data_IF_351495599963
#
_entry.id   IF_351495599963
#
_cell.length_a   1.000
_cell.length_b   1.000
_cell.length_c   1.000
_cell.angle_alpha   90.00
_cell.angle_beta   90.00
_cell.angle_gamma   90.00
#
_symmetry.space_group_name_H-M   'P 1'
#
loop_
_entity.id
_entity.type
_entity.pdbx_description
1 polymer ?
#
# COMPACT_ATOMS: atom_id res chain seq x y z
N UNK A 1 5.49 -43.28 73.29
CA UNK A 1 4.55 -43.76 71.65
C UNK A 1 3.52 -43.85 71.38
N UNK A 2 2.45 -43.01 71.03
CA UNK A 2 1.50 -42.72 71.08
C UNK A 2 0.58 -43.14 69.98
N UNK A 3 -0.10 -43.84 69.46
CA UNK A 3 -1.04 -44.80 68.53
C UNK A 3 -2.56 -43.58 68.52
N UNK A 4 -3.50 -43.18 67.29
CA UNK A 4 -4.12 -42.59 66.81
C UNK A 4 -5.34 -42.27 67.55
N UNK A 5 -6.19 -41.47 67.24
CA UNK A 5 -7.37 -40.96 67.21
C UNK A 5 -7.66 -40.13 65.96
N UNK A 6 -8.78 -39.97 65.20
CA UNK A 6 -9.75 -39.82 64.11
C UNK A 6 -9.44 -37.97 64.62
N UNK A 7 -10.23 -37.00 63.88
CA UNK A 7 -11.33 -36.93 62.43
C UNK A 7 -11.14 -35.15 62.58
N UNK A 8 -11.88 -34.69 61.41
CA UNK A 8 -12.33 -33.17 61.43
C UNK A 8 -11.85 -32.37 59.76
N UNK A 9 -13.27 -32.60 58.89
CA UNK A 9 -13.53 -32.18 57.88
C UNK A 9 -13.21 -30.49 57.87
N UNK A 10 -13.18 -29.69 56.89
CA UNK A 10 -13.43 -28.56 55.79
C UNK A 10 -12.33 -27.70 55.52
N UNK A 11 -12.05 -26.82 55.18
CA UNK A 11 -12.79 -26.09 53.91
C UNK A 11 -12.23 -25.39 52.80
N UNK A 12 -12.47 -25.18 52.11
CA UNK A 12 -11.57 -24.37 51.15
C UNK A 12 -11.41 -23.49 51.44
N UNK A 13 -9.94 -22.51 50.98
CA UNK A 13 -10.12 -21.12 51.08
C UNK A 13 -9.00 -20.54 49.75
N UNK A 14 -9.64 -20.32 48.53
CA UNK A 14 -8.65 -19.86 47.58
C UNK A 14 -8.32 -18.21 47.97
N UNK A 15 -7.14 -17.85 48.17
CA UNK A 15 -7.24 -15.82 47.72
C UNK A 15 -6.00 -16.39 46.58
N UNK A 16 -6.84 -16.27 45.47
CA UNK A 16 -6.00 -15.24 44.46
C UNK A 16 -6.90 -13.91 44.31
N UNK A 17 -6.23 -12.85 44.70
CA UNK A 17 -6.40 -11.42 44.28
C UNK A 17 -5.50 -11.06 43.97
N UNK A 18 -5.44 -10.46 42.66
CA UNK A 18 -5.52 -9.39 41.97
C UNK A 18 -5.75 -9.14 40.96
N UNK A 19 -6.70 -8.99 40.76
CA UNK A 19 -7.81 -7.79 40.01
C UNK A 19 -7.50 -6.96 39.30
N UNK A 20 -6.31 -7.24 38.24
CA UNK A 20 -5.94 -5.92 37.38
C UNK A 20 -7.19 -6.54 36.61
N UNK A 21 -7.70 -5.51 36.09
CA UNK A 21 -8.49 -5.12 34.78
C UNK A 21 -8.31 -5.40 33.97
N UNK A 22 -7.56 -6.37 33.58
CA UNK A 22 -7.17 -6.42 31.85
C UNK A 22 -8.18 -5.67 30.95
N UNK A 23 -8.36 -4.42 30.90
CA UNK A 23 -8.58 -3.64 29.95
C UNK A 23 -9.08 -4.71 28.39
N UNK A 24 -10.29 -4.96 28.12
CA UNK A 24 -10.93 -5.96 27.59
C UNK A 24 -11.03 -5.33 26.23
N UNK A 25 -9.63 -5.13 25.29
CA UNK A 25 -9.37 -5.09 24.17
C UNK A 25 -10.59 -5.25 23.11
N UNK A 26 -10.99 -3.96 22.67
CA UNK A 26 -11.94 -3.99 22.13
C UNK A 26 -12.16 -5.12 20.91
N UNK A 27 -13.45 -5.44 21.03
CA UNK A 27 -13.76 -6.91 20.02
C UNK A 27 -13.42 -6.82 18.27
N UNK A 28 -12.97 -5.62 17.65
CA UNK A 28 -12.48 -5.24 16.59
C UNK A 28 -10.64 -5.15 16.46
N UNK A 29 -10.46 -5.17 17.36
CA UNK A 29 -8.63 -5.74 17.59
C UNK A 29 -8.50 -6.96 17.12
N UNK A 30 -9.29 -7.87 17.07
CA UNK A 30 -9.46 -9.26 16.97
C UNK A 30 -9.58 -9.80 15.66
N UNK A 31 -10.67 -8.74 15.30
CA UNK A 31 -11.14 -8.73 13.80
C UNK A 31 -9.83 -8.38 12.25
N UNK A 32 -9.15 -7.74 13.44
CA UNK A 32 -7.92 -6.33 12.50
C UNK A 32 -6.85 -7.76 12.40
N UNK A 33 -6.46 -7.90 13.19
CA UNK A 33 -5.82 -9.04 13.32
C UNK A 33 -5.96 -10.77 12.89
N UNK A 34 -6.84 -10.75 12.44
CA UNK A 34 -7.79 -11.91 11.59
C UNK A 34 -7.30 -11.76 10.22
N UNK A 35 -6.70 -10.38 9.24
CA UNK A 35 -6.30 -10.07 8.09
C UNK A 35 -5.02 -10.28 7.92
N UNK A 36 -4.01 -10.23 9.40
CA UNK A 36 -2.47 -10.36 9.00
C UNK A 36 -2.97 -12.45 9.41
N UNK A 37 -3.69 -12.77 10.93
CA UNK A 37 -2.95 -14.29 11.24
C UNK A 37 -3.46 -15.47 9.72
N UNK A 38 -5.10 -15.27 9.44
CA UNK A 38 -5.75 -16.01 8.37
C UNK A 38 -5.62 -15.35 7.08
N UNK A 39 -5.55 -14.00 6.59
CA UNK A 39 -6.32 -13.81 5.60
C UNK A 39 -7.58 -12.96 5.45
N UNK A 40 -8.29 -13.27 6.71
CA UNK A 40 -9.69 -12.95 6.46
C UNK A 40 -9.86 -11.21 7.01
N UNK A 41 -10.04 -10.42 5.98
CA UNK A 41 -11.01 -9.32 5.69
C UNK A 41 -12.55 -9.30 6.68
N UNK A 42 -12.49 -8.94 7.82
CA UNK A 42 -13.96 -8.95 8.45
C UNK A 42 -14.83 -7.09 8.76
N UNK A 43 -15.83 -7.56 8.34
CA UNK A 43 -16.84 -6.04 8.32
C UNK A 43 -16.71 -5.90 9.92
N UNK A 44 -16.44 -6.61 11.00
CA UNK A 44 -16.69 -6.74 12.53
C UNK A 44 -15.16 -6.07 12.96
N UNK A 45 -14.16 -5.72 11.82
CA UNK A 45 -13.22 -4.75 12.52
C UNK A 45 -13.61 -3.20 12.64
N UNK A 46 -14.73 -2.86 11.95
CA UNK A 46 -15.11 -1.46 12.17
C UNK A 46 -13.70 -0.98 11.02
N UNK A 47 -13.15 -1.15 10.19
CA UNK A 47 -12.76 -0.62 8.90
C UNK A 47 -12.84 0.94 8.82
N UNK A 48 -14.23 1.52 9.38
CA UNK A 48 -14.85 2.51 8.75
C UNK A 48 -14.36 3.78 10.10
N UNK A 49 -13.95 2.96 10.78
CA UNK A 49 -13.23 3.56 12.17
C UNK A 49 -11.90 4.12 12.39
N UNK A 50 -11.64 3.12 11.44
CA UNK A 50 -9.72 3.47 11.42
C UNK A 50 -9.08 4.65 10.53
N UNK A 51 -7.92 5.06 11.24
CA UNK A 51 -7.54 6.33 10.12
C UNK A 51 -6.45 5.50 9.45
N UNK A 52 -5.83 5.64 8.27
CA UNK A 52 -4.91 5.17 7.78
C UNK A 52 -3.63 5.93 7.54
N UNK A 53 -2.26 5.36 7.51
CA UNK A 53 -2.05 4.16 7.69
C UNK A 53 -2.03 3.77 9.16
N UNK A 54 -3.02 2.18 9.37
CA UNK A 54 -3.00 1.75 10.39
C UNK A 54 -1.39 0.30 10.72
N UNK A 55 -1.13 0.34 11.45
CA UNK A 55 0.14 -0.54 11.78
C UNK A 55 -1.22 -1.83 12.40
N UNK A 56 -0.69 -2.79 11.83
CA UNK A 56 -1.33 -4.04 11.63
C UNK A 56 -0.56 -5.21 12.66
N UNK A 57 0.47 -5.02 12.61
CA UNK A 57 1.74 -6.41 13.03
C UNK A 57 3.10 -5.20 13.11
N UNK A 58 3.79 -5.46 14.78
CA UNK A 58 5.33 -5.42 14.72
C UNK A 58 5.70 -6.53 15.21
N UNK A 59 7.42 -6.01 15.33
CA UNK A 59 8.06 -7.10 15.55
C UNK A 59 8.52 -7.96 14.37
N UNK A 60 7.49 -7.90 12.58
CA UNK A 60 7.79 -8.55 12.03
C UNK A 60 9.24 -8.78 11.09
N UNK A 61 9.90 -9.99 11.02
CA UNK A 61 11.07 -9.88 10.14
C UNK A 61 10.33 -9.68 8.60
N UNK A 62 11.19 -9.08 7.24
CA UNK A 62 10.96 -9.29 6.41
C UNK A 62 10.51 -10.37 5.39
N UNK A 63 11.46 -11.63 5.88
CA UNK A 63 11.45 -12.60 5.82
C UNK A 63 9.73 -12.91 5.63
N UNK A 64 9.59 -12.90 7.20
CA UNK A 64 8.19 -13.51 7.77
C UNK A 64 7.48 -12.30 6.87
N UNK A 65 7.47 -11.36 6.67
CA UNK A 65 6.37 -10.63 5.75
C UNK A 65 6.06 -11.21 4.51
N UNK A 66 7.38 -11.30 3.49
CA UNK A 66 7.08 -11.94 2.48
C UNK A 66 6.91 -13.22 2.41
N UNK A 67 6.75 -14.42 3.09
CA UNK A 67 6.44 -15.63 3.17
C UNK A 67 4.63 -15.55 3.56
N UNK A 68 4.17 -14.74 4.43
CA UNK A 68 3.00 -14.79 4.61
C UNK A 68 1.91 -13.68 3.86
N UNK A 69 2.35 -13.11 3.24
CA UNK A 69 1.95 -12.18 2.06
C UNK A 69 1.50 -13.26 0.78
N UNK A 70 2.51 -13.95 0.52
CA UNK A 70 2.45 -14.88 -0.67
C UNK A 70 1.57 -16.30 0.12
N UNK A 71 1.90 -16.12 1.01
CA UNK A 71 0.58 -17.47 1.43
C UNK A 71 -0.58 -17.47 1.50
N UNK A 72 -0.99 -15.96 1.93
CA UNK A 72 -2.09 -15.75 1.89
C UNK A 72 -2.71 -14.80 0.75
N UNK A 73 -2.04 -14.66 -0.42
CA UNK A 73 -2.05 -13.61 -1.42
C UNK A 73 -2.96 -12.93 -1.40
N UNK A 74 -2.10 -11.62 -0.53
CA UNK A 74 -2.68 -10.24 -0.12
C UNK A 74 -1.66 -9.26 -0.53
N UNK A 75 -1.87 -8.55 -1.36
CA UNK A 75 -1.45 -7.24 -2.44
C UNK A 75 -2.03 -6.14 -2.28
N UNK A 76 -1.34 -5.13 -2.45
CA UNK A 76 -1.80 -3.97 -2.94
C UNK A 76 -2.56 -3.38 -1.48
N UNK A 77 -2.59 -3.59 -0.02
CA UNK A 77 -2.87 -3.34 1.04
C UNK A 77 -2.08 -3.48 2.22
N UNK A 78 -0.84 -3.78 1.79
CA UNK A 78 -0.09 -3.61 3.26
C UNK A 78 1.21 -3.57 2.33
N UNK A 79 2.38 -2.76 3.37
CA UNK A 79 3.39 -2.54 3.27
C UNK A 79 4.05 -2.90 4.56
N UNK A 80 5.32 -3.42 4.41
CA UNK A 80 6.84 -3.24 5.80
C UNK A 80 7.60 -2.82 5.48
N UNK A 81 7.61 -1.62 6.76
CA UNK A 81 8.67 -1.13 6.94
C UNK A 81 9.21 -1.22 8.84
N UNK A 82 10.26 -1.26 8.52
CA UNK A 82 10.94 -1.46 10.03
C UNK A 82 10.28 -2.31 11.21
N UNK A 83 10.22 -3.29 10.52
CA UNK A 83 9.38 -4.52 11.60
C UNK A 83 8.30 -4.45 11.49
N UNK A 84 7.41 -3.43 10.77
CA UNK A 84 6.04 -3.51 11.07
C UNK A 84 5.23 -3.47 9.66
N UNK A 85 4.40 -4.03 9.93
CA UNK A 85 2.99 -4.57 8.83
C UNK A 85 1.96 -3.72 8.80
N UNK A 86 1.96 -2.21 7.94
CA UNK A 86 1.21 -1.33 8.01
C UNK A 86 -0.16 -1.61 6.91
N UNK A 87 -1.24 -1.42 7.01
CA UNK A 87 -2.30 -1.22 6.27
C UNK A 87 -2.41 0.43 5.54
N UNK A 88 -1.85 0.48 4.29
CA UNK A 88 -2.08 1.43 3.78
C UNK A 88 -3.17 2.21 3.17
N UNK A 89 -4.03 1.06 2.36
CA UNK A 89 -4.83 0.83 1.61
C UNK A 89 -6.17 0.13 2.13
N UNK A 90 -7.58 0.59 1.61
CA UNK A 90 -8.45 -1.01 1.87
C UNK A 90 -8.78 -0.87 0.65
N UNK A 91 -9.28 -2.43 0.36
CA UNK A 91 -9.78 -2.71 -0.94
C UNK A 91 -11.03 -1.73 -1.31
N UNK A 92 -11.00 -1.53 -2.27
CA UNK A 92 -11.99 -0.49 -3.19
C UNK A 92 -12.19 -0.66 -4.13
N UNK A 93 -13.33 -0.47 -4.73
CA UNK A 93 -13.40 -0.76 -6.66
C UNK A 93 -12.94 0.51 -7.24
N UNK A 94 -13.53 1.75 -6.59
CA UNK A 94 -12.44 3.25 -7.25
C UNK A 94 -11.45 3.11 -7.43
N UNK A 95 -10.32 2.61 -6.21
CA UNK A 95 -9.05 2.12 -6.50
C UNK A 95 -8.47 1.13 -7.62
N UNK A 96 -9.38 -0.21 -7.62
CA UNK A 96 -9.05 -1.11 -8.34
C UNK A 96 -9.61 -0.38 -10.21
N UNK A 97 -10.29 -0.58 -9.87
CA UNK A 97 -11.21 0.70 -11.67
C UNK A 97 -10.02 1.51 -12.02
N UNK A 98 -9.54 3.00 -11.10
CA UNK A 98 -8.50 3.37 -11.29
C UNK A 98 -7.20 2.77 -12.18
N UNK A 99 -6.34 2.04 -11.22
CA UNK A 99 -5.60 1.41 -11.67
C UNK A 99 -5.21 0.69 -13.08
N UNK A 100 -6.67 0.08 -13.10
CA UNK A 100 -7.04 -0.78 -14.15
C UNK A 100 -6.88 0.23 -15.66
N UNK A 101 -7.44 1.33 -15.70
CA UNK A 101 -7.96 2.59 -16.40
C UNK A 101 -6.44 3.21 -17.02
N UNK A 102 -5.51 3.17 -15.87
CA UNK A 102 -4.44 4.00 -16.16
C UNK A 102 -3.49 3.45 -16.62
N UNK A 103 -3.66 1.97 -15.82
CA UNK A 103 -2.52 0.86 -16.77
C UNK A 103 -3.21 0.98 -18.33
N UNK A 104 -3.88 0.57 -18.46
CA UNK A 104 -4.66 -0.04 -20.33
C UNK A 104 -3.67 1.59 -20.79
N UNK A 105 -4.11 2.94 -20.65
CA UNK A 105 -3.85 4.00 -20.90
C UNK A 105 -2.29 3.97 -21.50
N UNK A 106 -1.34 3.78 -20.63
CA UNK A 106 0.05 3.45 -20.45
C UNK A 106 0.49 2.41 -21.31
N UNK A 107 -0.17 1.41 -21.67
CA UNK A 107 0.20 0.53 -22.37
C UNK A 107 -0.18 0.16 -23.87
N UNK A 108 -1.78 1.04 -23.92
CA UNK A 108 -2.20 2.05 -25.31
C UNK A 108 -1.20 3.06 -25.99
N UNK A 109 -0.64 3.99 -25.23
CA UNK A 109 0.41 4.70 -25.44
C UNK A 109 1.39 4.18 -26.33
N UNK A 110 1.84 3.39 -25.34
CA UNK A 110 3.14 2.16 -25.51
C UNK A 110 2.73 1.41 -26.94
N UNK A 111 1.54 0.85 -27.14
CA UNK A 111 1.19 -0.27 -28.17
C UNK A 111 1.97 -0.85 -29.13
N UNK A 112 2.77 0.58 -29.57
CA UNK A 112 3.33 0.80 -31.13
C UNK A 112 4.87 0.22 -30.81
N UNK A 113 5.37 0.18 -29.74
CA UNK A 113 6.47 -0.79 -29.62
C UNK A 113 6.63 -1.80 -29.59
N UNK A 114 5.24 -2.78 -29.12
CA UNK A 114 4.79 -4.00 -28.71
C UNK A 114 5.77 -4.97 -29.60
N UNK A 115 6.73 -5.98 -29.21
CA UNK A 115 6.86 -7.18 -29.80
C UNK A 115 8.72 -6.93 -30.24
N UNK A 116 8.83 -5.38 -29.99
CA UNK A 116 10.58 -4.90 -30.22
C UNK A 116 11.36 -4.83 -28.69
N UNK A 117 12.19 -4.78 -28.89
CA UNK A 117 13.55 -4.88 -28.05
C UNK A 117 13.36 -3.70 -26.65
N UNK A 118 12.04 -2.71 -27.11
CA UNK A 118 11.81 -1.64 -26.44
C UNK A 118 9.98 -1.83 -26.23
N UNK A 119 9.94 -2.83 -26.42
CA UNK A 119 8.51 -2.87 -25.25
C UNK A 119 8.64 -2.83 -23.88
N UNK A 120 7.62 -2.04 -23.16
CA UNK A 120 7.10 -2.01 -21.95
C UNK A 120 6.36 -2.80 -21.41
N UNK A 121 6.80 -3.52 -20.23
CA UNK A 121 5.55 -4.44 -19.40
C UNK A 121 5.21 -4.26 -18.70
N UNK A 122 4.20 -4.14 -18.20
CA UNK A 122 3.05 -3.92 -17.09
C UNK A 122 3.90 -5.50 -16.20
N UNK A 123 4.08 -4.62 -14.76
CA UNK A 123 4.15 -5.37 -13.62
C UNK A 123 3.35 -5.73 -12.41
N UNK A 124 2.46 -4.99 -12.63
CA UNK A 124 1.68 -4.59 -11.63
C UNK A 124 2.39 -4.69 -10.11
N UNK A 125 1.27 -4.87 -9.04
CA UNK A 125 1.87 -5.10 -7.40
C UNK A 125 3.23 -5.69 -7.31
N UNK A 126 4.18 -5.92 -7.78
CA UNK A 126 5.09 -6.26 -7.91
C UNK A 126 5.90 -6.26 -6.80
N UNK A 127 6.01 -7.23 -5.59
CA UNK A 127 6.76 -6.71 -4.69
C UNK A 127 8.10 -6.19 -4.87
N UNK A 128 8.45 -5.44 -4.15
CA UNK A 128 9.77 -4.46 -4.05
C UNK A 128 10.49 -4.74 -2.64
N UNK A 129 11.71 -4.29 -2.29
CA UNK A 129 12.59 -4.02 -1.25
C UNK A 129 14.04 -3.42 -1.16
N UNK A 130 14.44 -2.54 -0.16
CA UNK A 130 15.22 -2.67 0.39
C UNK A 130 15.54 -3.43 1.80
N UNK A 131 16.77 -2.65 2.64
CA UNK A 131 16.98 -3.16 3.60
C UNK A 131 16.12 -3.09 4.54
N UNK A 132 15.25 -2.15 4.54
CA UNK A 132 14.03 -1.36 5.44
C UNK A 132 12.38 -1.48 5.73
N UNK A 133 12.25 -1.64 4.15
CA UNK A 133 11.25 -1.54 3.28
C UNK A 133 10.43 -2.55 2.31
N UNK A 134 9.85 -2.56 2.43
CA UNK A 134 9.04 -4.12 1.34
C UNK A 134 8.10 -3.06 0.76
N UNK A 135 7.52 -2.91 -0.37
CA UNK A 135 6.11 -1.75 -0.83
C UNK A 135 6.04 -2.75 -2.03
N UNK A 136 4.78 -2.45 -2.52
CA UNK A 136 4.08 -2.82 -3.53
C UNK A 136 4.01 -1.66 -4.32
N UNK A 137 4.18 -0.99 -5.59
CA UNK A 137 3.53 -0.19 -6.55
C UNK A 137 2.14 -0.91 -6.58
N UNK A 138 0.81 0.39 -6.76
CA UNK A 138 -0.12 -0.38 -7.50
C UNK A 138 -0.50 -0.86 -8.53
N UNK A 139 0.63 0.16 -9.74
CA UNK A 139 1.38 -0.89 -10.78
C UNK A 139 2.32 -0.12 -11.74
N UNK A 140 3.43 -0.76 -12.02
CA UNK A 140 5.00 -1.08 -12.51
C UNK A 140 4.84 -1.03 -14.16
N UNK A 141 6.05 -0.63 -14.50
CA UNK A 141 6.19 -0.45 -15.98
C UNK A 141 7.91 -0.59 -15.98
N UNK A 142 8.22 -1.48 -16.87
CA UNK A 142 9.62 -1.15 -17.38
C UNK A 142 9.68 -1.89 -18.87
N UNK A 143 10.93 -1.59 -19.50
CA UNK A 143 11.36 -2.62 -20.43
C UNK A 143 11.75 -3.58 -19.87
N UNK A 144 12.63 -4.44 -20.95
CA UNK A 144 13.13 -5.42 -20.78
C UNK A 144 14.46 -5.20 -20.40
N UNK A 145 15.17 -5.37 -19.01
CA UNK A 145 16.13 -4.76 -18.17
C UNK A 145 17.28 -6.36 -18.37
N UNK A 146 18.46 -6.12 -18.66
CA UNK A 146 19.63 -6.93 -17.46
C UNK A 146 19.11 -7.34 -16.48
N UNK A 147 19.52 -8.51 -15.62
CA UNK A 147 19.53 -8.26 -14.42
C UNK A 147 21.10 -7.22 -13.58
N UNK A 148 20.19 -7.21 -12.36
CA UNK A 148 21.43 -6.23 -11.99
C UNK A 148 21.97 -6.96 -11.07
N UNK A 149 23.36 -6.40 -10.20
CA UNK A 149 24.17 -7.05 -9.27
C UNK A 149 23.75 -7.14 -7.71
N UNK A 150 23.59 -8.71 -7.41
CA UNK A 150 22.63 -8.52 -6.43
C UNK A 150 23.71 -7.56 -4.91
N UNK A 151 23.45 -7.62 -4.35
CA UNK A 151 21.62 -7.40 -3.75
C UNK A 151 20.73 -6.25 -4.28
N UNK A 152 21.34 -5.19 -5.00
CA UNK A 152 21.18 -4.15 -5.67
C UNK A 152 19.47 -4.21 -6.38
N UNK A 153 18.77 -5.58 -6.65
CA UNK A 153 17.45 -5.86 -7.05
C UNK A 153 16.52 -5.27 -6.02
N UNK A 154 15.23 -5.04 -7.02
CA UNK A 154 13.59 -4.85 -6.77
C UNK A 154 13.92 -5.84 -5.63
N UNK A 155 13.75 -7.37 -5.49
CA UNK A 155 14.00 -8.62 -4.82
C UNK A 155 14.51 -8.49 -3.68
N UNK A 156 15.83 -7.76 -3.64
CA UNK A 156 17.03 -7.60 -2.67
C UNK A 156 17.76 -9.05 -3.59
N UNK A 157 17.62 -9.30 -4.54
CA UNK A 157 18.63 -10.07 -5.25
C UNK A 157 19.41 -9.85 -6.42
N UNK A 158 18.72 -9.68 -7.95
CA UNK A 158 18.96 -9.52 -9.31
C UNK A 158 18.01 -9.14 -9.99
N UNK A 159 17.14 -8.93 -9.68
CA UNK A 159 15.65 -8.50 -10.27
C UNK A 159 15.58 -7.04 -10.62
N UNK A 160 15.42 -6.35 -11.67
CA UNK A 160 15.67 -4.72 -12.39
C UNK A 160 14.80 -3.99 -11.58
N UNK A 161 14.52 -2.93 -10.71
CA UNK A 161 13.76 -2.11 -10.44
C UNK A 161 12.93 -1.43 -11.49
N UNK A 162 11.41 -1.39 -11.47
CA UNK A 162 10.83 -0.67 -12.13
C UNK A 162 11.43 0.76 -12.91
N UNK A 163 11.44 0.93 -14.32
CA UNK A 163 11.35 2.28 -14.91
C UNK A 163 10.32 3.02 -14.29
N UNK A 164 8.90 3.06 -14.49
CA UNK A 164 7.69 3.94 -13.97
C UNK A 164 6.83 3.35 -12.75
N UNK A 165 6.59 3.68 -11.76
CA UNK A 165 5.28 3.27 -10.55
C UNK A 165 3.92 4.84 -10.79
N UNK A 166 2.53 3.53 -10.73
CA UNK A 166 1.65 4.54 -10.39
C UNK A 166 1.05 3.68 -8.90
N UNK A 167 1.12 4.96 -7.69
CA UNK A 167 0.29 4.72 -6.80
C UNK A 167 -0.76 5.61 -6.66
N UNK A 168 -1.81 4.88 -6.64
CA UNK A 168 -3.27 5.49 -6.83
C UNK A 168 -4.02 5.53 -5.04
N UNK A 169 -3.93 6.93 -4.55
CA UNK A 169 -4.57 7.33 -3.15
C UNK A 169 -6.02 7.24 -3.34
N UNK A 170 -6.96 6.42 -2.52
CA UNK A 170 -8.39 6.40 -2.19
C UNK A 170 -8.62 6.71 -0.99
N UNK A 171 -8.04 5.69 -0.22
CA UNK A 171 -8.16 6.41 1.23
C UNK A 171 -6.95 6.80 1.79
N UNK A 172 -6.54 6.43 1.31
CA UNK A 172 -4.69 7.38 1.96
C UNK A 172 -4.64 8.87 1.51
N UNK A 173 -3.92 9.21 2.47
CA UNK A 173 -3.63 10.89 2.58
C UNK A 173 -2.69 10.89 1.69
N UNK A 174 -2.65 12.14 0.88
CA UNK A 174 -1.95 12.52 -0.05
C UNK A 174 -0.52 12.85 0.56
N UNK A 175 -0.10 13.00 1.54
CA UNK A 175 1.13 13.37 2.43
C UNK A 175 1.79 11.81 2.48
N UNK A 176 1.04 10.67 2.78
CA UNK A 176 1.53 9.73 2.68
C UNK A 176 1.93 8.80 1.90
N UNK A 177 1.28 9.03 0.34
CA UNK A 177 1.47 8.65 -0.82
C UNK A 177 2.86 9.53 -1.32
N UNK A 178 3.18 10.33 -0.85
CA UNK A 178 4.07 11.12 -1.32
C UNK A 178 5.32 11.03 -0.45
N UNK A 179 4.99 10.11 0.85
CA UNK A 179 6.57 9.85 1.38
C UNK A 179 6.92 8.67 0.92
N UNK A 180 5.93 7.65 -0.17
CA UNK A 180 6.19 6.48 -0.38
C UNK A 180 7.05 6.99 -2.16
N UNK A 181 7.29 8.62 -2.69
CA UNK A 181 8.49 9.07 -3.50
C UNK A 181 9.63 8.64 -2.80
N UNK A 182 10.09 9.23 -1.45
CA UNK A 182 10.99 8.51 -1.24
C UNK A 182 12.04 7.40 -1.22
N UNK A 183 10.80 6.21 -1.05
CA UNK A 183 11.03 4.88 -1.43
C UNK A 183 11.39 4.92 -3.00
N UNK A 184 10.67 4.98 -4.13
CA UNK A 184 10.70 5.11 -5.49
C UNK A 184 11.26 5.62 -6.05
N UNK A 185 11.62 6.77 -6.04
CA UNK A 185 12.73 7.80 -6.23
C UNK A 185 14.45 7.61 -5.38
N UNK A 186 14.32 6.67 -4.60
CA UNK A 186 16.24 6.59 -4.27
C UNK A 186 16.85 6.20 -5.60
N UNK A 187 18.07 6.72 -5.21
CA UNK A 187 18.89 6.13 -6.41
C UNK A 187 19.01 4.60 -6.45
N UNK A 188 19.48 4.42 -7.83
CA UNK A 188 19.09 3.17 -8.19
C UNK A 188 17.11 2.27 -8.50
N UNK A 189 16.25 3.09 -8.00
CA UNK A 189 15.53 2.44 -8.27
C UNK A 189 14.31 2.87 -9.20
N UNK A 190 13.07 3.26 -9.30
CA UNK A 190 12.23 4.05 -10.56
C UNK A 190 12.86 5.32 -10.71
N UNK A 191 12.46 5.74 -11.52
CA UNK A 191 12.76 6.91 -12.78
C UNK A 191 11.92 7.97 -12.73
N UNK A 192 10.26 7.25 -13.29
CA UNK A 192 9.20 8.29 -12.88
C UNK A 192 8.53 7.27 -11.77
N UNK A 193 7.53 8.24 -10.92
CA UNK A 193 6.71 7.97 -9.87
C UNK A 193 5.31 9.07 -10.82
N UNK A 194 3.82 8.24 -10.56
CA UNK A 194 2.60 8.95 -11.22
C UNK A 194 1.91 8.86 -9.87
N UNK A 195 1.59 9.73 -9.31
CA UNK A 195 0.62 9.39 -7.77
C UNK A 195 -0.42 10.31 -7.93
N UNK A 196 -1.59 9.39 -8.23
CA UNK A 196 -3.35 9.74 -8.48
C UNK A 196 -4.21 9.60 -7.30
N UNK A 197 -3.91 10.88 -7.18
CA UNK A 197 -5.31 11.28 -5.92
C UNK A 197 -6.90 10.97 -6.38
N UNK A 198 -7.70 10.26 -5.57
CA UNK A 198 -8.94 10.02 -6.10
C UNK A 198 -9.66 10.87 -4.69
N UNK A 199 -10.37 11.63 -4.93
CA UNK A 199 -11.51 12.31 -3.56
C UNK A 199 -12.13 11.68 -3.49
N UNK A 200 -11.98 10.94 -2.29
CA UNK A 200 -12.84 9.71 -1.26
C UNK A 200 -14.33 10.04 -1.20
N UNK A 201 -15.24 8.86 -1.65
CA UNK A 201 -16.86 9.46 -1.46
C UNK A 201 -17.36 8.40 -0.74
N UNK A 202 -18.85 8.34 -0.28
CA UNK A 202 -19.52 7.63 0.82
C UNK A 202 -19.63 6.74 -0.28
N UNK A 203 -19.39 5.09 0.83
CA UNK A 203 -19.78 3.80 0.31
C UNK A 203 -20.93 3.60 -0.66
N UNK A 204 -20.85 3.41 -1.72
CA UNK A 204 -22.00 3.21 -2.97
C UNK A 204 -21.86 4.72 -3.99
N UNK A 205 -21.63 5.56 -3.58
CA UNK A 205 -20.81 6.43 -4.61
C UNK A 205 -19.64 6.41 -5.17
N UNK A 206 -19.61 7.06 -6.42
CA UNK A 206 -18.78 7.34 -7.65
C UNK A 206 -17.93 8.69 -7.84
N UNK A 207 -16.61 8.38 -7.09
CA UNK A 207 -15.70 9.55 -7.07
C UNK A 207 -16.43 10.34 -8.72
N UNK A 208 -15.63 12.00 -8.75
CA UNK A 208 -16.53 12.76 -9.43
C UNK A 208 -14.78 13.56 -9.51
N UNK A 209 -13.51 13.54 -9.21
CA UNK A 209 -12.43 14.19 -9.01
C UNK A 209 -11.50 13.13 -8.83
N UNK A 210 -10.61 13.70 -9.24
CA UNK A 210 -8.84 12.80 -9.05
C UNK A 210 -7.74 13.63 -9.86
N UNK A 211 -6.30 14.37 -9.28
CA UNK A 211 -5.70 14.61 -9.27
C UNK A 211 -4.91 13.68 -9.43
N UNK A 212 -3.57 14.29 -10.68
CA UNK A 212 -2.59 13.50 -10.31
C UNK A 212 -1.18 14.20 -10.71
N UNK A 213 -0.22 13.50 -10.40
CA UNK A 213 1.38 14.39 -10.06
C UNK A 213 2.16 13.08 -10.56
N UNK A 214 3.14 13.56 -11.65
CA UNK A 214 4.15 13.23 -12.36
C UNK A 214 5.92 13.56 -11.71
N UNK A 215 6.47 12.58 -11.25
CA UNK A 215 7.74 12.83 -10.81
C UNK A 215 8.79 12.14 -11.16
N UNK A 216 9.77 12.87 -11.56
CA UNK A 216 10.77 12.46 -12.45
C UNK A 216 12.38 13.09 -11.38
N UNK A 217 13.35 12.28 -11.62
CA UNK A 217 14.81 12.28 -10.80
C UNK A 217 15.32 12.82 -11.90
N UNK A 218 14.77 13.14 -13.07
CA UNK A 218 15.75 13.83 -14.07
C UNK A 218 16.00 15.15 -14.07
N UNK A 219 14.88 15.80 -12.71
CA UNK A 219 14.77 17.70 -12.87
C UNK A 219 15.65 17.98 -11.55
N UNK A 220 15.72 16.83 -10.56
CA UNK A 220 16.72 16.77 -9.39
C UNK A 220 18.33 16.85 -9.91
N UNK A 221 19.12 18.18 -9.83
CA UNK A 221 20.19 18.31 -10.52
C UNK A 221 21.12 17.42 -9.46
N UNK A 222 22.55 16.91 -9.65
CA UNK A 222 23.22 16.15 -9.34
C UNK A 222 23.70 16.50 -7.49
N UNK A 223 23.38 17.67 -7.14
CA UNK A 223 23.40 18.21 -6.03
C UNK A 223 22.41 18.31 -4.20
N UNK A 224 20.81 18.56 -4.70
CA UNK A 224 20.55 18.56 -3.90
C UNK A 224 19.32 17.83 -3.23
N UNK A 225 19.94 16.82 -1.80
CA UNK A 225 19.41 16.00 -1.83
C UNK A 225 18.16 15.99 -0.74
N UNK A 226 16.79 16.11 -1.15
CA UNK A 226 15.58 16.18 -0.19
C UNK A 226 14.41 16.27 -0.51
N UNK A 227 14.00 17.07 -1.87
CA UNK A 227 12.85 17.18 -2.83
C UNK A 227 13.07 16.30 -4.08
N UNK A 228 12.04 15.44 -4.28
CA UNK A 228 11.51 15.10 -6.17
C UNK A 228 11.14 16.19 -6.55
N UNK A 229 11.55 16.52 -7.39
CA UNK A 229 11.12 17.98 -7.99
C UNK A 229 9.69 17.38 -8.95
N UNK A 230 8.39 17.88 -8.86
CA UNK A 230 7.18 18.13 -9.32
C UNK A 230 7.67 18.17 -11.04
N UNK A 231 7.22 17.21 -11.90
CA UNK A 231 7.09 17.72 -13.47
C UNK A 231 6.22 18.39 -13.88
N UNK A 232 5.17 17.25 -13.09
CA UNK A 232 3.46 18.01 -13.84
C UNK A 232 2.33 17.62 -12.71
N UNK A 233 1.46 18.79 -12.98
CA UNK A 233 0.07 18.33 -11.91
C UNK A 233 -0.64 18.64 -13.02
N UNK A 234 -2.18 17.35 -13.07
CA UNK A 234 -3.34 17.48 -13.55
C UNK A 234 -4.29 17.41 -12.72
N UNK A 235 -5.50 17.99 -12.93
CA UNK A 235 -6.87 17.38 -12.38
C UNK A 235 -8.16 17.23 -13.70
N UNK A 236 -8.50 16.05 -12.94
CA UNK A 236 -9.46 15.42 -14.08
C UNK A 236 -10.71 15.11 -12.94
N UNK A 237 -11.68 15.54 -13.74
CA UNK A 237 -12.80 15.19 -13.01
C UNK A 237 -14.24 15.49 -14.12
N UNK A 238 -15.55 15.28 -13.79
CA UNK A 238 -16.38 15.90 -14.00
C UNK A 238 -16.58 17.41 -13.60
N UNK A 239 -16.10 17.49 -12.09
CA UNK A 239 -15.95 18.77 -11.40
C UNK A 239 -14.79 19.39 -10.55
N UNK A 240 -14.57 20.60 -10.67
CA UNK A 240 -13.25 20.87 -10.14
C UNK A 240 -13.41 21.21 -8.96
N UNK A 241 -12.07 21.34 -7.49
CA UNK A 241 -12.12 21.87 -6.58
C UNK A 241 -13.27 22.59 -5.87
N UNK A 242 -13.42 23.63 -6.96
CA UNK A 242 -14.77 24.59 -6.48
C UNK A 242 -16.09 24.28 -7.08
N UNK A 243 -16.44 23.54 -7.26
CA UNK A 243 -17.75 22.61 -7.49
C UNK A 243 -17.72 23.10 -9.05
N UNK A 244 -17.38 23.77 -10.04
CA UNK A 244 -17.26 24.15 -11.85
C UNK A 244 -16.72 22.69 -12.19
N UNK A 245 -17.72 22.57 -13.43
CA UNK A 245 -17.49 21.80 -14.24
C UNK A 245 -16.23 22.10 -15.03
N UNK A 246 -15.45 20.43 -15.19
CA UNK A 246 -14.41 20.77 -15.45
C UNK A 246 -14.51 20.39 -17.47
N UNK A 247 -14.14 21.29 -18.36
CA UNK A 247 -14.54 20.97 -19.65
C UNK A 247 -13.37 20.01 -20.70
N UNK A 248 -13.78 18.63 -20.71
CA UNK A 248 -13.20 18.21 -20.83
C UNK A 248 -14.19 17.30 -21.93
N UNK A 249 -15.43 17.12 -21.92
CA UNK A 249 -16.35 16.88 -23.32
C UNK A 249 -16.90 17.52 -24.52
N UNK A 250 -16.42 18.78 -24.38
CA UNK A 250 -16.26 19.81 -25.56
C UNK A 250 -15.79 18.61 -27.10
N UNK A 251 -16.80 17.55 -27.37
CA UNK A 251 -16.71 17.42 -28.47
C UNK A 251 -16.46 18.46 -29.39
N UNK A 252 -15.25 18.31 -30.58
CA UNK A 252 -15.01 18.59 -31.15
C UNK A 252 -15.87 18.75 -32.13
N UNK A 253 -17.35 19.92 -32.46
CA UNK A 253 -17.86 19.41 -33.56
C UNK A 253 -17.02 20.24 -34.89
N UNK A 254 -16.30 19.19 -35.87
CA UNK A 254 -15.80 19.61 -36.89
C UNK A 254 -16.97 20.59 -37.80
N UNK A 255 -17.15 21.58 -38.08
CA UNK A 255 -17.57 22.37 -38.94
C UNK A 255 -17.33 22.20 -40.24
#
# INVERSE_FOLDING_TARGET
MSLYTSSGNGSFGNILSSDAVLERMPDCFFYRNLWWDKGEFSEKAKWEEVTLPYVLATDVTIEEYEQRTEKLNIHGCWEWSNGKVIIYELPSMPHEVCISAVSEEILNACRHVRGTPTQIYGFGATRTRDSNRGKEADTSFRPVKPAVTAPNGSDGNDFPWPNLVVEVAYNETLDYVEESLRYWLSPGHAYDCIIVKIDPVPQGQVPVRMRAWHYCISLAGRGTRNIVPLVNEFEFGTRDGTGAQLNITQVITTS
#
